data_IF_510036979828
#
_entry.id   IF_510036979828
#
_cell.length_a   1.000
_cell.length_b   1.000
_cell.length_c   1.000
_cell.angle_alpha   90.00
_cell.angle_beta   90.00
_cell.angle_gamma   90.00
#
_symmetry.space_group_name_H-M   'P 1'
#
loop_
_entity.id
_entity.type
_entity.pdbx_description
1 polymer ?
#
# COMPACT_ATOMS: atom_id res chain seq x y z
N UNK A 1 38.96 -16.33 -20.37
CA UNK A 1 37.62 -16.36 -20.86
C UNK A 1 37.65 -14.76 -21.44
N UNK A 2 37.18 -15.01 -22.82
CA UNK A 2 37.12 -14.30 -23.74
C UNK A 2 35.94 -13.19 -23.25
N UNK A 3 36.25 -11.63 -22.79
CA UNK A 3 35.21 -10.81 -22.73
C UNK A 3 34.38 -11.04 -24.10
N UNK A 4 32.64 -11.33 -23.90
CA UNK A 4 32.02 -11.02 -25.28
C UNK A 4 31.67 -9.49 -25.69
N UNK A 5 31.87 -9.07 -26.85
CA UNK A 5 31.57 -7.40 -26.72
C UNK A 5 30.16 -7.36 -27.03
N UNK A 6 29.68 -6.89 -25.95
CA UNK A 6 27.85 -6.14 -26.17
C UNK A 6 28.11 -5.38 -27.84
N UNK A 7 27.66 -6.47 -28.36
CA UNK A 7 27.12 -6.01 -29.84
C UNK A 7 25.83 -5.33 -29.71
N UNK A 8 25.20 -4.61 -29.43
CA UNK A 8 24.03 -3.71 -29.60
C UNK A 8 24.16 -3.24 -31.25
N UNK A 9 23.11 -3.87 -31.81
CA UNK A 9 22.76 -3.73 -33.21
C UNK A 9 21.76 -2.56 -33.01
N UNK A 10 22.01 -1.17 -33.33
CA UNK A 10 21.29 -0.42 -33.31
C UNK A 10 20.28 0.67 -31.81
N UNK A 11 21.30 0.64 -31.07
CA UNK A 11 20.78 1.75 -30.11
C UNK A 11 19.76 0.71 -29.05
N UNK A 12 19.80 -0.03 -29.08
CA UNK A 12 19.13 -0.81 -27.94
C UNK A 12 20.31 -1.93 -27.07
N UNK A 13 20.87 -1.12 -25.56
CA UNK A 13 20.98 -2.75 -24.80
C UNK A 13 20.95 -3.73 -25.12
N UNK A 14 22.10 -4.60 -25.52
CA UNK A 14 21.88 -6.01 -26.05
C UNK A 14 20.84 -6.76 -25.50
N UNK A 15 19.96 -7.53 -25.71
CA UNK A 15 18.86 -8.17 -25.19
C UNK A 15 19.29 -8.92 -23.88
N UNK A 16 20.11 -9.47 -24.31
CA UNK A 16 20.65 -10.15 -23.11
C UNK A 16 21.32 -9.41 -21.79
N UNK A 17 21.53 -8.81 -21.85
CA UNK A 17 22.16 -7.62 -20.73
C UNK A 17 20.55 -6.98 -19.95
N UNK A 18 20.15 -6.44 -20.76
CA UNK A 18 18.93 -5.81 -20.70
C UNK A 18 18.23 -7.11 -19.85
N UNK A 19 17.45 -7.77 -20.78
CA UNK A 19 17.02 -8.51 -19.92
C UNK A 19 17.31 -9.48 -18.80
N UNK A 20 18.89 -9.39 -18.20
CA UNK A 20 19.48 -9.60 -16.97
C UNK A 20 19.03 -8.88 -16.01
N UNK A 21 19.44 -7.67 -16.59
CA UNK A 21 18.87 -6.18 -15.58
C UNK A 21 17.74 -6.23 -15.10
N UNK A 22 16.65 -6.38 -16.04
CA UNK A 22 15.28 -6.69 -15.60
C UNK A 22 14.55 -7.36 -15.19
N UNK A 23 14.95 -8.82 -15.07
CA UNK A 23 15.18 -10.37 -14.35
C UNK A 23 15.53 -9.66 -13.20
N UNK A 24 16.35 -9.32 -12.40
CA UNK A 24 17.10 -8.80 -11.08
C UNK A 24 16.04 -8.25 -10.70
N UNK A 25 15.41 -6.89 -11.40
CA UNK A 25 14.62 -5.84 -11.05
C UNK A 25 13.28 -6.21 -10.46
N UNK A 26 12.65 -7.10 -11.37
CA UNK A 26 11.87 -8.54 -11.16
C UNK A 26 11.54 -8.62 -9.44
N UNK A 27 12.73 -9.35 -9.22
CA UNK A 27 12.95 -10.36 -8.36
C UNK A 27 13.24 -9.29 -6.62
N UNK A 28 14.01 -8.30 -6.85
CA UNK A 28 14.42 -7.23 -5.86
C UNK A 28 12.65 -6.45 -5.92
N UNK A 29 12.09 -6.13 -6.91
CA UNK A 29 11.03 -5.50 -6.78
C UNK A 29 9.60 -5.91 -6.13
N UNK A 30 9.34 -7.20 -6.24
CA UNK A 30 8.44 -8.26 -5.13
C UNK A 30 8.78 -8.04 -3.90
N UNK A 31 10.58 -8.34 -3.91
CA UNK A 31 10.64 -8.56 -2.38
C UNK A 31 10.24 -7.14 -1.46
N UNK A 32 10.78 -5.77 -2.32
CA UNK A 32 10.62 -4.67 -2.03
C UNK A 32 8.52 -4.30 -1.31
N UNK A 33 8.25 -4.69 -2.98
CA UNK A 33 6.65 -4.78 -2.56
C UNK A 33 6.15 -5.14 -1.53
N UNK A 34 6.45 -6.56 -1.41
CA UNK A 34 6.12 -7.54 0.18
C UNK A 34 6.10 -6.93 1.60
N UNK A 35 7.76 -6.56 1.35
CA UNK A 35 7.81 -6.00 2.73
C UNK A 35 7.41 -4.30 3.08
N UNK A 36 7.31 -3.41 1.76
CA UNK A 36 7.36 -2.07 2.14
C UNK A 36 5.37 -1.87 1.78
N UNK A 37 5.38 -2.17 1.13
CA UNK A 37 3.15 -2.37 0.25
C UNK A 37 2.55 -2.41 1.84
N UNK A 38 2.50 -2.59 2.51
CA UNK A 38 1.58 -3.19 3.88
C UNK A 38 0.27 -2.74 3.44
N UNK A 39 -0.10 -1.44 3.43
CA UNK A 39 -2.05 -0.87 3.13
C UNK A 39 -2.17 -1.61 2.62
N UNK A 40 -1.64 -1.58 0.49
CA UNK A 40 -1.88 -2.62 -0.13
C UNK A 40 -2.82 -3.89 -0.05
N UNK A 41 -2.01 -4.74 0.64
CA UNK A 41 -2.52 -6.16 1.45
C UNK A 41 -3.77 -6.14 2.03
N UNK A 42 -4.10 -5.45 2.60
CA UNK A 42 -5.23 -5.29 3.38
C UNK A 42 -6.19 -4.32 3.16
N UNK A 43 -6.50 -3.71 2.14
CA UNK A 43 -7.31 -3.12 0.93
C UNK A 43 -8.14 -3.87 -0.19
N UNK A 44 -9.49 -3.53 -0.29
CA UNK A 44 -9.69 -4.06 -1.66
C UNK A 44 -9.44 -3.63 -2.78
N UNK A 45 -8.87 -4.83 -3.78
CA UNK A 45 -8.16 -4.61 -4.85
C UNK A 45 -10.05 -4.69 -5.65
N UNK A 46 -9.65 -3.97 -6.64
CA UNK A 46 -10.10 -3.76 -7.73
C UNK A 46 -9.61 -3.14 -9.11
N UNK A 47 -8.44 -3.59 -9.75
CA UNK A 47 -7.69 -3.48 -10.36
C UNK A 47 -8.09 -4.02 -11.33
N UNK A 48 -8.66 -5.25 -11.25
CA UNK A 48 -9.43 -5.94 -12.48
C UNK A 48 -10.20 -5.51 -13.55
N UNK A 49 -10.96 -4.66 -12.76
CA UNK A 49 -12.13 -3.76 -13.21
C UNK A 49 -12.09 -2.63 -14.37
N UNK A 50 -10.60 -2.42 -14.11
CA UNK A 50 -9.50 -1.03 -15.21
C UNK A 50 -8.70 -1.77 -15.91
N UNK A 51 -8.61 -3.01 -15.99
CA UNK A 51 -7.53 -3.52 -16.46
C UNK A 51 -7.47 -3.24 -18.14
N UNK A 52 -8.75 -2.91 -18.97
CA UNK A 52 -8.71 -3.06 -20.57
C UNK A 52 -9.05 -1.16 -21.14
N UNK A 53 -10.14 -0.26 -20.15
CA UNK A 53 -10.03 0.53 -20.46
C UNK A 53 -11.02 1.41 -19.16
N UNK A 54 -11.09 3.09 -19.56
CA UNK A 54 -11.49 3.77 -18.58
C UNK A 54 -10.78 3.78 -17.52
N UNK A 55 -11.20 4.97 -16.57
CA UNK A 55 -9.98 5.87 -15.43
C UNK A 55 -11.10 5.64 -14.17
N UNK A 56 -12.02 5.58 -13.90
CA UNK A 56 -12.42 5.24 -13.06
C UNK A 56 -13.47 3.65 -12.97
N UNK A 57 -13.59 2.97 -11.40
CA UNK A 57 -13.98 1.97 -11.16
C UNK A 57 -15.41 2.41 -10.02
N UNK A 58 -16.52 1.98 -10.44
CA UNK A 58 -17.29 1.92 -9.51
C UNK A 58 -17.70 0.97 -8.54
N UNK A 59 -17.36 0.95 -7.26
CA UNK A 59 -17.54 -0.39 -6.25
C UNK A 59 -19.18 -0.31 -5.69
N UNK A 60 -19.91 -1.31 -5.93
CA UNK A 60 -21.03 -0.90 -5.53
C UNK A 60 -21.07 -1.32 -3.98
N UNK A 61 -21.86 -1.08 -2.98
CA UNK A 61 -22.21 -0.44 -1.80
C UNK A 61 -23.08 -1.65 -1.27
N UNK A 62 -23.42 -2.44 -1.02
CA UNK A 62 -24.76 -2.79 -0.44
C UNK A 62 -25.10 -1.92 0.70
N UNK A 63 -26.76 -1.89 0.69
CA UNK A 63 -27.20 -1.05 1.73
C UNK A 63 -27.20 -2.08 3.29
N UNK A 64 -27.49 -1.82 4.07
CA UNK A 64 -27.97 -2.06 5.63
C UNK A 64 -29.26 -2.16 5.15
N UNK A 65 -29.70 -3.74 5.19
CA UNK A 65 -31.15 -4.07 5.62
C UNK A 65 -31.44 -4.61 6.59
N UNK A 66 -32.61 -3.95 7.14
CA UNK A 66 -33.13 -4.44 8.18
C UNK A 66 -34.47 -5.50 8.19
N UNK A 67 -34.05 -6.77 9.25
CA UNK A 67 -35.63 -7.77 8.52
C UNK A 67 -36.49 -7.36 9.49
N UNK A 68 -37.70 -7.35 8.92
CA UNK A 68 -39.29 -6.72 9.65
C UNK A 68 -39.87 -8.51 10.01
N UNK A 69 -40.30 -8.29 11.70
CA UNK A 69 -40.94 -9.59 11.92
C UNK A 69 -42.46 -9.84 10.85
N UNK A 70 -42.67 -10.39 10.20
CA UNK A 70 -43.80 -10.94 9.49
C UNK A 70 -44.71 -11.50 10.47
N UNK A 71 -45.84 -11.15 10.43
CA UNK A 71 -47.08 -11.38 11.32
C UNK A 71 -47.83 -12.41 10.79
N UNK A 72 -48.49 -13.53 11.23
CA UNK A 72 -48.99 -14.32 10.42
C UNK A 72 -50.21 -13.89 9.83
N UNK A 73 -50.82 -14.19 8.53
CA UNK A 73 -51.53 -13.63 7.78
C UNK A 73 -51.75 -12.12 7.37
N UNK A 74 -50.25 -11.90 7.45
CA UNK A 74 -50.33 -10.48 6.79
C UNK A 74 -49.10 -10.59 5.75
N UNK A 75 -49.42 -9.99 5.19
CA UNK A 75 -48.32 -9.65 3.41
C UNK A 75 -46.89 -9.61 4.00
N UNK A 76 -46.18 -9.97 3.56
CA UNK A 76 -44.40 -9.38 3.46
C UNK A 76 -44.36 -8.07 2.69
N UNK A 77 -43.49 -7.15 3.10
CA UNK A 77 -43.10 -5.97 2.60
C UNK A 77 -41.73 -6.07 1.97
N UNK A 78 -41.72 -5.89 0.60
CA UNK A 78 -40.21 -5.85 -0.08
C UNK A 78 -39.33 -4.60 0.25
N UNK A 79 -38.33 -4.37 0.85
CA UNK A 79 -37.24 -3.17 1.01
C UNK A 79 -36.42 -3.46 -0.11
N UNK A 80 -36.86 -2.08 -0.63
CA UNK A 80 -35.94 -1.59 -2.02
C UNK A 80 -35.34 -0.60 -1.21
N UNK A 81 -34.63 -1.27 -0.50
CA UNK A 81 -33.51 0.27 -0.01
C UNK A 81 -32.54 -0.07 -1.23
N UNK A 82 -32.02 1.48 -2.03
CA UNK A 82 -30.88 1.24 -2.77
C UNK A 82 -30.00 0.95 -2.59
N UNK A 83 -28.42 0.85 -3.29
CA UNK A 83 -27.53 0.17 -2.90
C UNK A 83 -26.82 1.89 -3.44
N UNK A 84 -25.47 1.84 -2.98
CA UNK A 84 -24.74 3.20 -3.16
C UNK A 84 -23.57 2.69 -4.17
N UNK A 85 -23.13 3.67 -4.92
CA UNK A 85 -21.43 3.26 -5.54
C UNK A 85 -20.51 4.06 -5.00
N UNK A 86 -19.58 4.04 -4.41
CA UNK A 86 -18.44 4.68 -4.38
C UNK A 86 -17.52 4.52 -5.58
N UNK A 87 -16.63 5.81 -6.29
CA UNK A 87 -16.22 5.51 -7.16
C UNK A 87 -14.72 6.06 -7.10
N UNK A 88 -13.77 4.88 -7.63
CA UNK A 88 -12.02 4.72 -8.05
C UNK A 88 -12.00 5.32 -9.33
N UNK A 89 -11.16 6.76 -8.66
CA UNK A 89 -10.41 7.23 -10.07
C UNK A 89 -9.32 7.48 -10.19
N UNK A 90 -8.30 6.36 -11.10
CA UNK A 90 -7.05 6.15 -11.00
C UNK A 90 -6.89 7.67 -12.22
N UNK A 91 -5.86 8.34 -10.85
CA UNK A 91 -5.90 9.95 -11.34
C UNK A 91 -4.55 10.28 -10.73
N UNK A 92 -3.80 9.22 -9.72
CA UNK A 92 -1.71 9.56 -9.29
C UNK A 92 -1.34 8.33 -10.34
N UNK A 93 -0.16 9.28 -10.91
CA UNK A 93 0.98 8.82 -11.14
C UNK A 93 2.26 9.01 -10.71
N UNK A 94 2.44 8.04 -10.32
CA UNK A 94 3.84 8.44 -9.30
C UNK A 94 5.50 7.48 -9.90
N UNK A 95 6.23 8.25 -10.31
CA UNK A 95 7.63 8.08 -10.89
C UNK A 95 8.77 8.56 -10.09
N UNK A 96 9.99 7.70 -9.73
CA UNK A 96 11.05 8.01 -10.06
C UNK A 96 12.11 7.93 -11.27
N UNK A 97 12.93 8.41 -11.33
CA UNK A 97 13.87 8.39 -12.78
C UNK A 97 15.19 9.05 -12.21
N UNK A 98 15.93 8.52 -12.73
CA UNK A 98 17.36 8.30 -12.52
C UNK A 98 18.14 8.28 -13.96
N UNK A 99 19.53 8.91 -13.94
CA UNK A 99 20.43 8.54 -15.32
C UNK A 99 21.52 8.18 -15.01
N UNK A 100 22.10 6.75 -15.38
CA UNK A 100 23.41 6.92 -15.03
C UNK A 100 24.33 7.18 -16.58
N UNK A 101 25.11 7.92 -16.13
CA UNK A 101 26.15 8.18 -17.77
C UNK A 101 27.07 6.95 -18.18
N UNK A 102 27.51 6.89 -18.97
CA UNK A 102 28.23 5.95 -20.16
C UNK A 102 29.70 6.16 -19.10
N UNK A 103 30.04 6.64 -18.48
CA UNK A 103 31.20 6.80 -18.30
C UNK A 103 31.19 7.02 -16.17
N UNK A 104 29.86 6.77 -15.47
CA UNK A 104 29.74 6.18 -14.28
C UNK A 104 29.63 4.85 -14.27
N UNK A 105 29.19 4.28 -15.30
CA UNK A 105 29.24 2.56 -15.71
C UNK A 105 30.29 2.00 -15.82
N UNK A 106 31.18 2.62 -16.58
CA UNK A 106 32.76 2.18 -17.13
C UNK A 106 33.07 2.05 -15.88
N UNK A 107 33.32 3.42 -14.52
CA UNK A 107 33.88 3.37 -13.78
C UNK A 107 33.47 2.63 -12.36
N UNK A 108 32.01 2.44 -12.29
CA UNK A 108 31.65 1.92 -11.12
C UNK A 108 30.91 0.60 -10.94
N UNK A 109 30.98 -0.33 -12.14
CA UNK A 109 30.39 -1.14 -12.36
C UNK A 109 28.84 -1.53 -12.19
N UNK A 110 28.02 -2.85 -12.27
CA UNK A 110 26.52 -2.85 -12.29
C UNK A 110 26.56 -2.87 -11.01
N UNK A 111 27.18 -3.07 -9.33
CA UNK A 111 26.52 -2.76 -8.05
C UNK A 111 26.39 -1.86 -8.12
N UNK A 112 26.35 -0.71 -8.32
CA UNK A 112 25.86 0.68 -7.69
C UNK A 112 24.52 0.78 -8.40
N UNK A 113 24.55 0.55 -9.82
CA UNK A 113 23.22 0.63 -10.22
C UNK A 113 22.32 -0.38 -9.90
N UNK A 114 22.64 -1.72 -9.27
CA UNK A 114 21.19 -2.51 -8.58
C UNK A 114 20.74 -1.50 -6.96
N UNK A 115 22.17 -0.66 -6.41
CA UNK A 115 21.80 -0.40 -5.49
C UNK A 115 20.53 0.91 -5.28
N UNK A 116 20.67 1.72 -6.90
CA UNK A 116 19.99 2.90 -7.05
C UNK A 116 18.82 2.43 -7.32
N UNK A 117 18.43 1.28 -8.15
CA UNK A 117 17.23 0.69 -8.29
C UNK A 117 16.20 0.26 -7.18
N UNK A 118 17.05 -0.31 -6.17
CA UNK A 118 16.06 -0.96 -5.49
C UNK A 118 15.68 0.09 -4.72
N UNK A 119 16.75 1.28 -4.40
CA UNK A 119 16.40 2.87 -3.55
C UNK A 119 15.15 3.34 -4.39
N UNK A 120 14.72 3.31 -5.63
CA UNK A 120 13.87 4.34 -6.13
C UNK A 120 12.61 2.95 -5.88
N UNK A 121 12.98 2.17 -6.12
CA UNK A 121 11.21 0.97 -6.12
C UNK A 121 10.86 1.43 -4.82
N UNK A 122 11.70 1.24 -3.36
CA UNK A 122 11.29 1.62 -2.49
C UNK A 122 10.30 2.99 -2.51
N UNK A 123 11.20 4.15 -2.60
CA UNK A 123 10.70 5.77 -3.01
C UNK A 123 9.16 5.74 -3.68
N UNK A 124 8.67 4.50 -4.71
CA UNK A 124 7.79 4.55 -5.37
C UNK A 124 6.82 4.41 -4.10
N UNK A 125 7.13 2.89 -3.76
CA UNK A 125 6.06 2.32 -2.87
C UNK A 125 5.70 2.91 -1.88
N UNK A 126 7.05 3.95 -1.27
CA UNK A 126 7.10 4.76 0.28
C UNK A 126 5.33 5.86 -0.16
N UNK A 127 5.62 6.40 -1.39
CA UNK A 127 5.05 7.17 -1.99
C UNK A 127 3.46 6.72 -2.06
N UNK A 128 3.20 5.66 -2.77
CA UNK A 128 1.44 5.13 -3.05
C UNK A 128 0.74 4.74 -1.39
N UNK A 129 1.78 4.13 -0.57
CA UNK A 129 1.63 3.93 1.04
C UNK A 129 1.11 5.42 1.47
N UNK A 130 1.66 6.18 1.28
CA UNK A 130 1.14 7.48 2.16
C UNK A 130 0.06 7.72 1.70
N UNK A 131 -0.15 7.74 0.43
CA UNK A 131 -1.38 8.52 -0.24
C UNK A 131 -2.33 7.98 0.13
N UNK A 132 -2.66 6.54 0.65
CA UNK A 132 -3.45 5.52 0.71
C UNK A 132 -3.81 5.72 1.97
N UNK A 133 -2.49 5.97 2.84
CA UNK A 133 -2.73 6.68 4.39
C UNK A 133 -3.46 8.14 4.75
N UNK A 134 -3.49 8.71 3.71
CA UNK A 134 -3.47 9.82 3.39
C UNK A 134 -5.18 9.78 3.67
N UNK A 135 -5.47 8.95 4.00
CA UNK A 135 -7.44 8.60 3.36
C UNK A 135 -7.70 8.51 5.02
N UNK A 136 -6.56 8.55 6.04
CA UNK A 136 -7.39 8.29 7.65
C UNK A 136 -7.95 9.34 8.25
N UNK A 137 -7.80 10.53 7.97
CA UNK A 137 -8.51 12.21 8.08
C UNK A 137 -9.53 11.97 7.76
N UNK A 138 -10.07 11.50 6.42
CA UNK A 138 -11.19 11.07 5.66
C UNK A 138 -12.27 10.59 5.89
N UNK A 139 -12.14 9.07 7.31
CA UNK A 139 -13.04 8.66 7.80
C UNK A 139 -13.65 10.01 9.05
N UNK A 140 -14.87 10.00 8.87
CA UNK A 140 -15.17 10.80 9.32
C UNK A 140 -16.93 10.60 9.83
N UNK A 141 -17.29 9.32 9.42
CA UNK A 141 -18.36 9.15 10.03
C UNK A 141 -18.37 8.38 11.93
N UNK A 142 -17.37 7.94 12.10
CA UNK A 142 -16.61 7.25 13.17
C UNK A 142 -16.18 8.56 14.17
N UNK A 143 -16.32 8.78 15.12
CA UNK A 143 -15.14 9.60 15.74
C UNK A 143 -14.34 9.29 15.99
N UNK A 144 -12.96 10.19 16.02
CA UNK A 144 -11.71 10.01 16.10
C UNK A 144 -11.66 9.41 17.45
N UNK A 145 -10.20 8.19 17.65
CA UNK A 145 -9.79 7.53 18.78
C UNK A 145 -9.02 8.26 19.06
N UNK A 146 -8.45 8.58 20.14
CA UNK A 146 -6.92 9.06 20.82
C UNK A 146 -6.97 10.69 20.78
N UNK A 147 -6.73 11.14 20.88
CA UNK A 147 -5.66 12.82 21.35
C UNK A 147 -4.57 12.45 20.13
N UNK A 148 -4.28 14.25 19.63
CA UNK A 148 -2.88 14.58 18.80
C UNK A 148 -1.72 14.77 20.30
N UNK A 149 -0.51 14.49 19.58
CA UNK A 149 0.40 14.59 20.71
C UNK A 149 0.44 13.87 22.41
N UNK A 150 -0.78 12.75 22.34
CA UNK A 150 -0.43 11.99 23.64
C UNK A 150 -0.05 10.89 22.76
N UNK A 151 0.35 9.75 24.30
CA UNK A 151 0.58 8.44 23.90
C UNK A 151 -0.91 7.51 23.59
N UNK A 152 -0.73 6.50 22.92
CA UNK A 152 -1.59 5.84 22.67
C UNK A 152 -1.91 4.71 23.78
N UNK A 153 -3.34 4.66 24.57
CA UNK A 153 -3.76 4.14 25.52
C UNK A 153 -4.28 2.50 25.20
N UNK A 154 -4.78 1.94 25.85
CA UNK A 154 -5.46 0.71 26.02
C UNK A 154 -6.80 0.67 25.70
N UNK A 155 -7.64 1.88 26.04
CA UNK A 155 -8.47 2.03 26.06
C UNK A 155 -8.88 2.43 24.96
N UNK A 156 -8.02 3.59 23.59
CA UNK A 156 -8.09 4.10 22.59
C UNK A 156 -8.25 3.17 21.64
N UNK A 157 -7.41 2.10 21.40
CA UNK A 157 -6.86 0.64 20.64
C UNK A 157 -8.26 0.24 21.13
N UNK A 158 -8.63 -0.12 22.24
CA UNK A 158 -9.80 -0.66 22.24
C UNK A 158 -11.26 0.08 21.65
N UNK A 159 -11.50 1.32 22.00
CA UNK A 159 -12.31 2.23 21.72
C UNK A 159 -12.74 2.23 20.23
N UNK A 160 -11.58 2.44 19.41
CA UNK A 160 -10.99 2.58 17.45
C UNK A 160 -12.05 1.38 17.65
N UNK A 161 -11.56 -0.05 17.85
CA UNK A 161 -12.27 -1.28 17.51
C UNK A 161 -13.77 -1.53 17.84
N UNK A 162 -14.16 -0.99 19.06
CA UNK A 162 -15.46 -0.63 19.85
C UNK A 162 -16.35 -0.16 18.55
N UNK A 163 -15.54 0.93 17.65
CA UNK A 163 -16.37 2.11 16.87
C UNK A 163 -17.00 1.13 15.56
N UNK A 164 -16.00 0.45 15.11
CA UNK A 164 -16.18 -0.58 13.84
C UNK A 164 -17.19 -1.41 14.47
N UNK A 165 -17.20 -2.38 15.22
CA UNK A 165 -18.33 -3.35 15.62
C UNK A 165 -19.22 -2.94 15.52
N UNK A 166 -19.78 -1.57 16.08
CA UNK A 166 -20.74 -0.33 15.88
C UNK A 166 -21.45 -0.67 15.23
N UNK A 167 -20.58 -0.01 14.20
CA UNK A 167 -20.53 -0.20 13.04
C UNK A 167 -21.19 -1.46 11.78
N UNK A 168 -21.25 -2.68 12.25
CA UNK A 168 -21.25 -3.92 11.90
C UNK A 168 -20.46 -4.17 11.06
N UNK A 169 -18.90 -3.68 10.56
CA UNK A 169 -17.91 -3.51 10.03
C UNK A 169 -17.67 -5.14 9.70
N UNK A 170 -17.53 -5.69 8.51
CA UNK A 170 -16.61 -7.36 9.01
C UNK A 170 -15.21 -7.49 9.05
N UNK A 171 -14.97 -7.70 10.04
CA UNK A 171 -13.93 -8.55 10.49
C UNK A 171 -12.94 -8.96 9.10
N UNK A 172 -11.95 -9.66 9.24
CA UNK A 172 -10.74 -8.70 9.81
C UNK A 172 -10.67 -7.25 10.16
N UNK A 173 -10.16 -6.57 11.36
CA UNK A 173 -9.96 -5.22 11.49
C UNK A 173 -8.16 -5.49 11.61
N UNK A 174 -7.91 -4.03 10.91
CA UNK A 174 -6.56 -3.62 10.51
C UNK A 174 -6.57 -2.48 11.22
N UNK A 175 -5.19 -2.00 11.55
CA UNK A 175 -4.62 -1.10 12.36
C UNK A 175 -3.13 -0.70 11.77
N UNK A 176 -2.99 0.19 11.12
CA UNK A 176 -2.00 0.74 10.52
C UNK A 176 -0.96 2.00 11.32
N UNK A 177 0.10 1.63 12.06
CA UNK A 177 0.45 2.39 13.05
C UNK A 177 1.70 3.19 12.37
N UNK A 178 2.05 3.94 12.83
CA UNK A 178 3.39 4.74 12.33
C UNK A 178 4.69 4.15 12.80
N UNK A 179 5.60 3.51 12.31
CA UNK A 179 6.58 3.04 12.85
C UNK A 179 7.84 4.06 13.53
N UNK A 180 8.59 3.85 14.48
CA UNK A 180 9.56 4.91 15.27
C UNK A 180 8.96 6.29 15.69
N UNK A 181 7.30 6.16 15.57
CA UNK A 181 7.18 7.08 16.68
C UNK A 181 6.87 6.90 18.23
N UNK A 182 7.29 7.80 19.13
CA UNK A 182 7.37 7.85 20.62
C UNK A 182 5.71 7.37 21.19
N UNK A 183 4.80 7.96 20.87
CA UNK A 183 3.53 8.40 21.64
C UNK A 183 2.59 7.01 20.98
N UNK A 184 2.77 6.39 19.69
CA UNK A 184 2.35 5.22 19.12
C UNK A 184 2.86 4.03 19.49
N UNK A 185 4.50 4.02 19.03
CA UNK A 185 5.35 2.64 19.05
C UNK A 185 5.28 2.37 20.68
N UNK A 186 6.37 2.94 21.11
CA UNK A 186 6.73 2.83 22.25
C UNK A 186 5.42 2.96 23.44
N UNK A 187 4.08 3.26 23.18
CA UNK A 187 3.16 3.00 24.06
C UNK A 187 2.98 1.89 23.66
N UNK A 188 2.49 1.36 22.66
CA UNK A 188 2.03 -0.03 22.28
C UNK A 188 3.05 -1.10 22.42
N UNK A 189 4.42 -0.92 22.73
CA UNK A 189 5.30 -2.18 23.52
C UNK A 189 4.70 -1.98 25.16
N UNK A 190 4.63 -0.61 25.44
CA UNK A 190 4.60 -0.47 27.03
C UNK A 190 3.01 -1.75 27.47
N UNK A 191 2.21 -0.89 26.47
CA UNK A 191 0.66 -1.75 26.73
C UNK A 191 0.75 -2.99 26.55
N UNK A 192 1.23 -3.62 25.72
CA UNK A 192 1.30 -5.06 25.51
C UNK A 192 2.26 -5.68 26.50
N UNK A 193 3.24 -5.38 26.64
CA UNK A 193 4.11 -6.22 27.60
C UNK A 193 3.26 -5.48 29.00
N UNK A 194 2.94 -5.00 29.78
CA UNK A 194 1.60 -4.55 30.40
C UNK A 194 0.38 -5.99 30.66
N UNK A 195 -0.17 -6.01 29.27
CA UNK A 195 -1.58 -7.12 29.07
C UNK A 195 -0.47 -8.51 29.17
N UNK A 196 0.55 -8.91 28.99
CA UNK A 196 1.19 -10.12 28.63
C UNK A 196 1.90 -10.43 29.71
N UNK A 197 2.68 -9.47 30.72
CA UNK A 197 3.01 -9.96 31.76
C UNK A 197 2.01 -10.80 32.93
N UNK A 198 0.82 -10.77 32.48
CA UNK A 198 -0.33 -11.39 33.76
C UNK A 198 -0.89 -12.77 32.92
N UNK A 199 -0.33 -13.36 31.97
CA UNK A 199 -0.72 -14.10 31.53
C UNK A 199 0.21 -15.53 31.19
N UNK A 200 0.83 -15.70 32.29
CA UNK A 200 2.40 -17.23 31.97
C UNK A 200 3.51 -16.51 31.67
N UNK A 201 4.59 -16.68 32.52
CA UNK A 201 6.38 -16.74 32.41
C UNK A 201 6.83 -17.17 30.94
N UNK A 202 6.48 -16.94 29.63
CA UNK A 202 6.19 -16.98 28.98
C UNK A 202 7.30 -15.49 27.52
N UNK A 203 8.18 -15.81 27.29
CA UNK A 203 9.39 -14.80 26.78
C UNK A 203 8.05 -14.19 25.87
N UNK A 204 7.74 -12.76 25.94
CA UNK A 204 7.15 -11.75 25.37
C UNK A 204 7.44 -11.65 23.56
N UNK A 205 6.78 -12.10 22.91
CA UNK A 205 7.63 -11.96 21.47
C UNK A 205 6.84 -10.69 20.19
N UNK A 206 6.59 -9.60 21.60
CA UNK A 206 6.26 -8.48 20.99
C UNK A 206 7.70 -7.62 20.82
N UNK A 207 8.81 -7.92 21.11
CA UNK A 207 9.54 -7.24 20.42
C UNK A 207 10.61 -7.89 19.10
N UNK A 208 10.01 -8.87 18.37
CA UNK A 208 10.53 -9.32 17.24
C UNK A 208 9.09 -9.48 16.14
N UNK A 209 8.57 -7.93 16.41
CA UNK A 209 7.53 -7.58 15.16
C UNK A 209 8.47 -6.65 14.34
N UNK A 210 9.26 -7.46 13.31
CA UNK A 210 9.65 -7.30 11.61
C UNK A 210 8.34 -6.54 11.48
N UNK A 211 8.72 -5.46 10.71
CA UNK A 211 8.08 -4.93 8.95
C UNK A 211 7.37 -6.22 8.68
N UNK A 212 6.27 -5.87 8.55
CA UNK A 212 5.13 -7.05 8.06
C UNK A 212 4.64 -8.09 8.68
N UNK A 213 4.76 -8.10 10.28
CA UNK A 213 4.70 -8.77 10.93
C UNK A 213 3.11 -8.28 11.81
N UNK A 214 2.02 -8.52 11.74
CA UNK A 214 1.05 -7.80 11.67
C UNK A 214 0.73 -9.03 13.38
N UNK A 215 0.23 -8.05 14.73
CA UNK A 215 -0.07 -8.38 16.11
C UNK A 215 -1.19 -8.39 16.56
N UNK A 216 -2.27 -9.25 16.39
CA UNK A 216 -3.85 -9.69 17.43
C UNK A 216 -3.74 -8.60 18.37
N UNK A 217 -4.57 -8.36 18.47
CA UNK A 217 -4.63 -7.07 19.98
C UNK A 217 -5.94 -6.56 19.86
N UNK A 218 -6.57 -6.08 20.73
CA UNK A 218 -8.01 -5.85 21.00
C UNK A 218 -9.27 -5.88 19.87
N UNK A 219 -8.76 -7.11 19.55
CA UNK A 219 -9.46 -7.23 18.23
C UNK A 219 -9.12 -6.80 16.86
N UNK A 220 -7.97 -6.25 16.46
CA UNK A 220 -7.50 -5.69 15.40
C UNK A 220 -5.56 -6.22 15.48
N UNK A 221 -5.21 -6.63 13.93
CA UNK A 221 -4.17 -6.62 13.65
C UNK A 221 -3.76 -5.26 13.27
N UNK A 222 -2.18 -5.15 14.03
CA UNK A 222 -1.74 -4.25 14.06
C UNK A 222 0.06 -4.48 13.24
N UNK A 223 -0.21 -3.12 12.31
CA UNK A 223 1.29 -3.24 11.94
C UNK A 223 1.80 -2.09 11.54
N UNK A 224 3.03 -2.01 11.13
CA UNK A 224 3.54 -1.01 11.19
C UNK A 224 4.15 -0.39 9.91
N UNK A 225 3.81 0.75 9.72
CA UNK A 225 3.82 1.31 8.48
C UNK A 225 4.70 2.90 8.65
N UNK A 226 5.63 2.98 7.64
CA UNK A 226 6.52 4.25 7.76
C UNK A 226 5.41 5.38 6.89
N UNK A 227 4.63 5.29 5.99
CA UNK A 227 3.71 6.05 5.35
C UNK A 227 2.60 6.68 6.33
N UNK A 228 1.99 6.21 7.49
CA UNK A 228 1.31 6.63 8.03
C UNK A 228 1.56 8.63 8.55
N UNK A 229 1.20 9.00 8.17
CA UNK A 229 0.79 10.76 8.21
C UNK A 229 1.29 11.17 9.46
N UNK A 230 2.22 11.83 9.63
CA UNK A 230 2.19 12.78 11.12
C UNK A 230 3.01 13.90 10.99
N UNK A 231 2.40 15.15 11.62
CA UNK A 231 3.00 16.30 11.49
C UNK A 231 3.77 16.55 12.78
N UNK A 232 4.49 16.95 12.81
CA UNK A 232 5.83 17.34 14.20
C UNK A 232 5.51 15.83 14.99
N UNK A 233 4.40 16.27 16.39
CA UNK A 233 3.93 14.93 16.90
C UNK A 233 2.62 14.32 17.25
N UNK A 234 2.10 14.84 16.02
CA UNK A 234 0.63 14.38 15.41
C UNK A 234 0.48 13.42 15.19
N UNK A 235 0.16 12.49 14.86
CA UNK A 235 0.11 11.26 14.12
C UNK A 235 -1.18 10.73 14.03
N UNK A 236 -1.30 10.53 12.12
CA UNK A 236 -2.98 9.81 12.15
C UNK A 236 -2.78 8.55 12.07
N UNK A 237 -2.87 7.48 13.10
CA UNK A 237 -2.91 6.28 12.07
C UNK A 237 -4.39 5.77 11.87
N UNK A 238 -4.13 4.60 11.31
CA UNK A 238 -5.66 4.26 10.83
C UNK A 238 -6.01 2.98 11.59
N UNK A 239 -7.58 2.38 11.60
CA UNK A 239 -7.56 1.53 11.68
C UNK A 239 -9.03 1.16 10.97
N UNK A 240 -9.16 0.31 10.26
CA UNK A 240 -10.19 -0.26 9.31
C UNK A 240 -10.72 -1.73 9.00
N UNK A 241 -11.82 -1.83 8.44
CA UNK A 241 -12.02 -3.42 7.54
C UNK A 241 -11.49 -2.90 6.28
N UNK A 242 -11.38 -4.35 6.10
CA UNK A 242 -10.67 -4.57 4.37
C UNK A 242 -11.54 -3.64 3.14
N UNK A 243 -12.54 -3.66 3.75
CA UNK A 243 -13.79 -3.10 2.63
C UNK A 243 -14.12 -2.08 3.04
N UNK A 244 -13.10 -1.08 3.43
CA UNK A 244 -12.93 0.17 3.63
C UNK A 244 -12.71 1.22 2.60
N UNK A 245 -11.52 0.55 2.18
CA UNK A 245 -10.69 1.39 1.24
C UNK A 245 -10.69 -0.09 0.09
N UNK A 246 -11.08 1.08 -1.00
CA UNK A 246 -10.58 0.59 -2.53
C UNK A 246 -9.53 1.05 -3.08
N UNK A 247 -7.98 0.25 -3.76
CA UNK A 247 -7.56 0.57 -4.77
C UNK A 247 -7.33 0.32 -5.96
N UNK A 248 -7.30 0.59 -6.52
CA UNK A 248 -7.24 0.74 -8.51
C UNK A 248 -5.93 0.82 -8.83
N UNK A 249 -4.76 -0.92 -9.33
CA UNK A 249 -3.82 -0.20 -10.58
C UNK A 249 -3.62 -0.84 -11.33
N UNK A 250 -3.05 -0.04 -12.08
CA UNK A 250 -3.31 0.02 -13.93
C UNK A 250 -1.75 0.19 -14.32
N UNK A 251 -0.95 -0.89 -15.14
CA UNK A 251 -0.43 -0.21 -15.91
C UNK A 251 -0.23 0.49 -17.28
N UNK A 252 0.79 1.97 -16.92
CA UNK A 252 0.69 2.73 -17.86
C UNK A 252 0.68 1.89 -19.57
N UNK A 253 0.51 2.87 -20.34
CA UNK A 253 0.58 2.44 -21.95
C UNK A 253 1.95 1.98 -22.26
N UNK A 254 2.45 1.31 -23.08
CA UNK A 254 3.55 0.78 -23.61
C UNK A 254 3.71 2.30 -24.50
N UNK A 255 5.21 2.49 -24.21
CA UNK A 255 5.99 3.55 -24.91
C UNK A 255 6.05 3.11 -26.67
N UNK A 256 5.49 3.95 -27.30
CA UNK A 256 5.43 3.81 -29.46
C UNK A 256 6.99 4.03 -29.64
N UNK A 257 7.85 4.89 -28.95
CA UNK A 257 9.50 4.83 -29.50
C UNK A 257 10.15 3.66 -29.52
N UNK A 258 11.10 3.45 -30.95
CA UNK A 258 11.64 2.27 -30.76
C UNK A 258 13.02 2.51 -29.73
N UNK A 259 13.57 1.51 -29.38
CA UNK A 259 14.70 1.75 -28.32
C UNK A 259 14.35 1.91 -27.59
N UNK A 260 12.84 1.38 -26.75
CA UNK A 260 12.93 2.03 -25.36
C UNK A 260 12.27 0.27 -24.72
N UNK A 261 13.00 0.23 -23.72
CA UNK A 261 13.20 -1.28 -23.41
C UNK A 261 12.24 -0.93 -21.67
N UNK A 262 11.25 -1.69 -22.35
CA UNK A 262 9.97 -1.86 -21.10
C UNK A 262 9.76 -3.57 -20.41
N UNK A 263 9.87 -3.17 -19.09
CA UNK A 263 9.68 -4.53 -17.83
C UNK A 263 8.01 -3.92 -17.54
N UNK A 264 7.10 -4.69 -17.01
CA UNK A 264 5.96 -4.63 -16.44
C UNK A 264 6.07 -5.85 -14.78
N UNK A 265 6.31 -5.23 -14.25
CA UNK A 265 6.16 -6.11 -13.03
C UNK A 265 4.96 -6.08 -12.37
N UNK A 266 4.35 -7.27 -11.76
CA UNK A 266 3.40 -7.14 -11.42
C UNK A 266 3.77 -8.30 -10.09
N UNK A 267 2.92 -7.94 -8.83
CA UNK A 267 2.97 -8.62 -7.95
C UNK A 267 1.46 -9.30 -7.44
N UNK A 268 1.38 -10.08 -7.63
CA UNK A 268 -0.12 -11.04 -7.17
C UNK A 268 -0.88 -10.80 -5.86
N UNK A 269 0.83 -11.09 -4.88
CA UNK A 269 -0.13 -11.10 -3.45
C UNK A 269 -0.32 -10.05 -3.06
N UNK A 270 0.52 -8.56 -3.35
CA UNK A 270 -0.03 -7.09 -3.12
C UNK A 270 -1.04 -6.51 -3.52
N UNK A 271 -1.20 -7.15 -5.08
CA UNK A 271 -1.87 -6.35 -6.29
C UNK A 271 -1.11 -5.36 -6.90
N UNK A 272 -0.05 -5.05 -6.81
CA UNK A 272 0.94 -3.65 -6.79
C UNK A 272 1.48 -4.11 -8.63
N UNK A 273 1.48 -2.95 -9.33
CA UNK A 273 1.83 -3.43 -10.50
C UNK A 273 2.58 -2.04 -10.69
N UNK A 274 3.91 -2.44 -11.55
CA UNK A 274 5.06 -0.69 -11.73
C UNK A 274 5.08 -1.42 -13.74
N UNK A 275 5.55 -0.01 -13.98
CA UNK A 275 6.69 -0.16 -15.14
C UNK A 275 7.53 0.28 -15.15
N UNK A 276 8.51 -0.38 -15.42
CA UNK A 276 10.26 0.18 -15.60
C UNK A 276 10.39 0.15 -16.88
N UNK A 277 10.95 1.48 -17.43
CA UNK A 277 11.13 1.96 -18.44
C UNK A 277 12.57 2.95 -18.83
N UNK A 278 13.30 1.77 -19.55
CA UNK A 278 14.48 2.09 -19.95
C UNK A 278 14.91 2.77 -21.72
N UNK A 279 15.70 4.01 -21.60
CA UNK A 279 16.08 4.32 -22.52
C UNK A 279 16.89 4.88 -22.21
N UNK A 280 18.05 5.12 -23.49
CA UNK A 280 19.30 6.04 -24.17
C UNK A 280 18.55 7.71 -24.93
N UNK A 281 19.16 8.11 -23.70
CA UNK A 281 19.42 9.90 -23.74
C UNK A 281 20.84 10.12 -24.25
N UNK A 282 20.44 10.34 -25.75
CA UNK A 282 21.68 11.02 -26.31
C UNK A 282 22.52 12.06 -26.47
N UNK A 283 21.67 13.02 -25.84
CA UNK A 283 22.04 14.30 -25.80
C UNK A 283 23.13 14.45 -24.24
N UNK A 284 22.36 13.29 -23.21
CA UNK A 284 23.45 13.31 -22.13
C UNK A 284 24.34 12.26 -22.19
N UNK A 285 24.59 11.38 -22.91
CA UNK A 285 25.00 9.89 -23.06
C UNK A 285 25.08 9.02 -21.90
N UNK A 286 23.15 8.89 -21.66
CA UNK A 286 23.30 8.44 -20.22
C UNK A 286 22.04 7.22 -20.44
N UNK A 287 22.07 6.13 -19.89
CA UNK A 287 20.84 5.39 -20.06
C UNK A 287 20.08 5.75 -18.48
N UNK A 288 19.10 6.20 -19.04
CA UNK A 288 17.62 7.05 -18.08
C UNK A 288 16.39 6.08 -17.92
N UNK A 289 16.79 5.19 -16.42
CA UNK A 289 15.85 4.15 -16.35
C UNK A 289 14.58 5.29 -15.08
N UNK A 290 13.28 4.68 -15.72
CA UNK A 290 12.43 4.91 -15.26
C UNK A 290 11.50 4.07 -13.85
N UNK A 291 10.51 4.01 -12.79
CA UNK A 291 9.77 3.84 -12.44
C UNK A 291 8.98 4.23 -12.02
N UNK A 292 7.52 3.85 -12.70
CA UNK A 292 6.55 4.24 -12.20
C UNK A 292 5.16 3.73 -12.53
N UNK A 293 4.33 4.28 -11.94
CA UNK A 293 2.68 3.01 -12.02
C UNK A 293 2.10 4.02 -11.77
N UNK A 294 0.97 4.02 -12.29
CA UNK A 294 -0.89 4.35 -12.26
C UNK A 294 -1.69 3.62 -11.70
N UNK A 295 -2.08 4.23 -10.48
CA UNK A 295 -3.16 4.03 -9.76
C UNK A 295 -3.98 4.96 -9.44
N UNK A 296 -5.25 4.72 -8.48
CA UNK A 296 -6.32 5.34 -7.68
C UNK A 296 -6.98 4.47 -6.28
N UNK A 297 -7.37 5.61 -5.89
CA UNK A 297 -7.52 5.20 -4.14
C UNK A 297 -8.72 5.68 -3.79
N UNK A 298 -9.84 5.01 -2.83
CA UNK A 298 -10.78 5.55 -2.19
C UNK A 298 -11.73 4.82 -1.32
N UNK A 299 -12.30 5.26 -0.14
CA UNK A 299 -13.42 5.40 0.80
C UNK A 299 -14.24 4.35 -0.08
N UNK A 300 -14.53 3.11 -0.12
CA UNK A 300 -15.73 2.63 0.19
C UNK A 300 -16.88 2.87 1.13
N UNK A 301 -16.95 2.79 1.75
CA UNK A 301 -17.61 2.21 3.13
C UNK A 301 -16.59 3.74 4.27
N UNK A 302 -17.42 4.99 4.60
CA UNK A 302 -16.80 5.93 5.73
C UNK A 302 -16.97 5.19 7.11
N UNK A 303 -17.88 4.67 7.67
CA UNK A 303 -18.17 4.20 8.58
C UNK A 303 -17.31 2.79 8.92
N UNK A 304 -16.60 2.05 8.08
CA UNK A 304 -15.48 0.96 8.13
C UNK A 304 -14.30 1.48 8.80
N UNK A 305 -13.85 2.77 8.78
CA UNK A 305 -12.68 3.46 9.17
C UNK A 305 -12.79 4.08 10.37
N UNK A 306 -11.49 4.40 10.90
CA UNK A 306 -11.83 5.19 12.68
C UNK A 306 -9.96 5.69 11.93
N UNK A 307 -9.97 6.72 12.27
CA UNK A 307 -8.89 7.60 12.87
C UNK A 307 -8.70 7.50 14.38
N UNK A 308 -7.41 6.93 14.21
CA UNK A 308 -6.65 6.71 15.50
C UNK A 308 -5.42 7.59 16.17
N UNK A 309 -5.84 8.66 16.78
CA UNK A 309 -4.78 9.68 17.25
C UNK A 309 -3.74 9.73 17.87
N UNK A 310 -2.70 10.13 17.80
CA UNK A 310 -1.43 9.79 18.73
C UNK A 310 -0.35 11.16 18.50
#
# INVERSE_FOLDING_TARGET
>A
MADQPITSAAGSLGSSGANTLLRYLETQFVRAARNTGMPMKFTMDVSGAVASKGNQVGVYIAPDITSSLLTDGSAATQDDTPGTTSNVTLNRHRYTKFSLTQVARALDGDFTTQKLLDSRIVGVLNGVEEDVLSLATSFTTNANAGTFNTALTEAECAEATRKLMGQKAPGPYIALVKAGDVTTWEALVQIANFTQANTSGKENPVFNLGYGQGRFFHGAYYFYCHGVNQSGTSTSNLVYSQNAIAVAMRLPALPMSPGVAVQNIVDSESGIAFQVVMNFNGDRLADEITVHTLYGYGITKNAYGVELRS
#
